data_IF_908530221939
#
_entry.id   IF_908530221939
#
_cell.length_a   1.000
_cell.length_b   1.000
_cell.length_c   1.000
_cell.angle_alpha   90.00
_cell.angle_beta   90.00
_cell.angle_gamma   90.00
#
_symmetry.space_group_name_H-M   'P 1'
#
loop_
_entity.id
_entity.type
_entity.pdbx_description
1 polymer ?
#
# COMPACT_ATOMS: atom_id res chain seq x y z
N UNK A 1 0.53 0.51 16.89
CA UNK A 1 0.91 1.51 16.25
C UNK A 1 -0.02 2.18 15.17
N UNK A 2 0.09 3.17 14.93
CA UNK A 2 -0.67 3.91 13.91
C UNK A 2 0.39 4.55 12.68
N UNK A 3 0.10 4.76 11.41
CA UNK A 3 0.64 5.22 10.69
C UNK A 3 -0.15 6.55 10.03
N UNK A 4 0.30 7.53 9.68
CA UNK A 4 -0.74 8.44 8.30
C UNK A 4 -0.43 7.76 7.18
N UNK A 5 -1.92 8.30 6.43
CA UNK A 5 -1.89 8.02 5.33
C UNK A 5 -0.64 8.57 4.56
N UNK A 6 -0.26 7.90 3.74
CA UNK A 6 0.48 8.83 2.49
C UNK A 6 0.13 9.99 1.54
N UNK A 7 1.12 11.07 1.31
CA UNK A 7 0.27 12.54 0.28
C UNK A 7 -0.01 12.55 -0.80
N UNK A 8 -1.11 11.77 -0.84
CA UNK A 8 -2.11 11.59 -2.25
C UNK A 8 -1.17 12.96 -3.16
N UNK A 9 -1.15 14.17 -3.32
CA UNK A 9 -0.41 14.58 -4.17
C UNK A 9 0.88 14.47 -4.77
N UNK A 10 1.68 13.52 -3.94
CA UNK A 10 2.97 13.18 -4.33
C UNK A 10 2.75 11.60 -5.47
N UNK A 11 1.18 11.48 -5.04
CA UNK A 11 1.31 9.80 -5.95
C UNK A 11 0.97 10.10 -7.76
N UNK A 12 1.87 9.69 -8.45
CA UNK A 12 1.23 9.61 -10.20
C UNK A 12 -0.01 9.43 -10.24
N UNK A 13 -0.71 10.21 -10.62
CA UNK A 13 -2.56 10.23 -11.09
C UNK A 13 -2.96 8.66 -11.08
N UNK A 14 -2.29 7.66 -12.37
CA UNK A 14 -2.39 6.26 -12.66
C UNK A 14 -1.98 5.19 -11.52
N UNK A 15 -1.19 6.06 -10.45
CA UNK A 15 -0.87 4.82 -9.20
C UNK A 15 -1.74 5.34 -8.27
N UNK A 16 -2.88 5.89 -8.48
CA UNK A 16 -3.82 6.08 -7.45
C UNK A 16 -4.91 4.78 -7.21
N UNK A 17 -5.28 4.24 -8.37
CA UNK A 17 -5.65 3.26 -8.30
C UNK A 17 -5.08 1.66 -9.00
N UNK A 18 -5.92 0.71 -8.45
CA UNK A 18 -5.09 -0.51 -8.79
C UNK A 18 -4.38 -0.87 -7.46
N UNK A 19 -3.89 -2.00 -7.95
CA UNK A 19 -2.52 -2.80 -6.69
C UNK A 19 -1.53 -2.19 -6.60
N UNK A 20 -1.25 -2.35 -4.77
CA UNK A 20 0.21 -1.24 -4.37
C UNK A 20 0.07 -2.38 -3.25
N UNK A 21 1.10 -2.01 -2.29
CA UNK A 21 1.86 -2.76 -1.43
C UNK A 21 1.98 -1.99 -0.07
N UNK A 22 1.86 -2.31 0.99
CA UNK A 22 2.12 -1.21 2.36
C UNK A 22 3.37 -2.76 2.96
N UNK A 23 4.52 -1.81 3.24
CA UNK A 23 5.41 -2.45 3.97
C UNK A 23 5.85 -2.05 5.55
N UNK A 24 5.95 -3.43 5.95
CA UNK A 24 6.28 -3.13 7.65
C UNK A 24 7.54 -3.53 7.60
N UNK A 25 8.65 -2.65 7.96
CA UNK A 25 9.77 -3.16 8.76
C UNK A 25 9.93 -2.89 9.51
N UNK A 26 10.59 -3.97 10.39
CA UNK A 26 11.72 -3.72 11.57
C UNK A 26 13.14 -4.02 11.64
N UNK A 27 13.83 -2.90 12.48
CA UNK A 27 15.12 -2.76 11.94
C UNK A 27 15.70 -2.98 13.72
N UNK A 28 17.00 -3.52 14.01
CA UNK A 28 17.81 -3.67 14.97
C UNK A 28 19.21 -3.13 14.80
N UNK A 29 19.84 -2.30 15.48
CA UNK A 29 21.33 -1.97 15.37
C UNK A 29 21.40 -1.26 13.61
N UNK A 30 20.34 -0.74 13.23
CA UNK A 30 20.36 -0.14 11.68
C UNK A 30 20.53 -1.45 10.88
N UNK A 31 20.70 -2.71 10.89
CA UNK A 31 19.84 -3.61 10.31
C UNK A 31 18.39 -4.42 10.24
N UNK A 32 17.89 -4.71 9.24
CA UNK A 32 16.40 -5.44 8.49
C UNK A 32 16.52 -6.10 9.16
N UNK A 33 15.94 -6.55 10.40
CA UNK A 33 15.62 -8.07 10.91
C UNK A 33 14.24 -8.65 10.03
N UNK A 34 13.29 -7.88 9.43
CA UNK A 34 12.18 -8.41 8.95
C UNK A 34 11.39 -7.05 8.52
N UNK A 35 10.57 -7.97 7.28
CA UNK A 35 9.60 -7.55 6.95
C UNK A 35 8.78 -7.81 6.42
N UNK A 36 6.94 -7.33 6.19
CA UNK A 36 5.82 -7.77 6.38
C UNK A 36 5.17 -6.84 5.24
N UNK A 37 4.59 -7.67 3.82
CA UNK A 37 4.23 -7.01 3.03
C UNK A 37 2.92 -7.13 3.09
N UNK A 38 2.01 -6.33 2.47
CA UNK A 38 0.19 -6.43 2.45
C UNK A 38 -0.40 -6.36 1.12
N UNK A 39 -0.59 -6.58 0.33
CA UNK A 39 -1.28 -6.20 -0.73
C UNK A 39 -2.64 -5.32 -0.25
N UNK A 40 -2.47 -4.16 -1.72
CA UNK A 40 -3.43 -2.83 -1.11
C UNK A 40 -4.21 -3.18 -2.34
N UNK A 41 -5.35 -3.03 -2.42
CA UNK A 41 -6.29 -2.45 -3.86
C UNK A 41 -7.02 -1.70 -3.72
N UNK A 42 -6.86 -0.60 -4.71
CA UNK A 42 -7.48 0.69 -4.48
C UNK A 42 -8.36 0.62 -5.52
N UNK A 43 -9.83 0.83 -5.11
CA UNK A 43 -11.08 0.98 -6.17
C UNK A 43 -11.64 2.26 -6.40
N UNK A 44 -11.71 2.36 -7.38
CA UNK A 44 -12.50 3.62 -7.38
C UNK A 44 -14.50 3.19 -7.12
N UNK A 45 -15.16 3.48 -6.38
CA UNK A 45 -16.13 3.37 -5.83
C UNK A 45 -17.42 3.80 -6.88
N UNK A 46 -17.38 3.97 -7.66
CA UNK A 46 -18.62 4.76 -8.45
C UNK A 46 -18.61 4.03 -9.72
N UNK A 47 -20.02 3.85 -10.30
CA UNK A 47 -20.43 3.13 -11.38
C UNK A 47 -19.58 3.80 -12.43
N UNK A 48 -18.80 3.33 -13.30
CA UNK A 48 -18.16 3.99 -14.42
C UNK A 48 -18.65 2.99 -15.58
N UNK A 49 -19.74 4.09 -16.50
CA UNK A 49 -19.93 3.28 -17.98
C UNK A 49 -18.92 2.55 -18.58
N UNK A 50 -19.63 1.39 -19.14
CA UNK A 50 -19.24 0.00 -20.05
C UNK A 50 -17.98 0.92 -20.99
N UNK A 51 -16.74 1.41 -20.68
CA UNK A 51 -16.18 1.43 -21.50
C UNK A 51 -15.47 2.58 -21.65
N UNK A 52 -15.92 3.60 -20.29
CA UNK A 52 -15.54 4.66 -20.32
C UNK A 52 -14.48 4.42 -19.28
N UNK A 53 -13.44 5.76 -18.99
CA UNK A 53 -12.18 5.93 -18.02
C UNK A 53 -12.73 6.66 -16.96
N UNK A 54 -12.07 6.42 -15.62
CA UNK A 54 -12.50 6.86 -14.33
C UNK A 54 -12.34 8.70 -14.21
N UNK A 55 -13.74 9.42 -13.90
CA UNK A 55 -12.93 10.75 -14.18
C UNK A 55 -11.90 11.34 -13.82
N UNK A 56 -10.79 12.47 -14.37
CA UNK A 56 -9.69 12.84 -13.96
C UNK A 56 -10.22 14.64 -13.59
N UNK A 57 -9.56 15.43 -12.86
CA UNK A 57 -8.79 14.30 -11.40
C UNK A 57 -10.01 13.48 -10.57
N UNK A 58 -8.70 12.04 -10.48
CA UNK A 58 -9.73 11.26 -9.37
C UNK A 58 -10.10 11.85 -8.23
N UNK A 59 -11.25 11.32 -8.09
CA UNK A 59 -12.11 12.08 -6.73
C UNK A 59 -11.50 11.13 -5.50
N UNK A 60 -10.55 11.25 -4.56
CA UNK A 60 -10.45 10.60 -3.69
C UNK A 60 -11.26 9.66 -2.41
N UNK A 61 -12.17 10.81 -2.68
CA UNK A 61 -13.58 10.18 -1.64
C UNK A 61 -13.65 8.98 -2.13
N UNK A 62 -13.93 8.95 -3.32
CA UNK A 62 -15.07 7.67 -4.03
C UNK A 62 -14.11 6.62 -3.96
N UNK A 63 -12.17 6.56 -3.59
CA UNK A 63 -11.57 5.87 -3.32
C UNK A 63 -11.52 4.73 -2.51
N UNK A 64 -11.77 3.40 -2.46
CA UNK A 64 -12.04 2.63 -1.48
C UNK A 64 -10.70 1.86 -1.30
N UNK A 65 -10.03 1.30 -0.10
CA UNK A 65 -8.75 0.35 -0.09
C UNK A 65 -9.02 -0.56 0.60
N UNK A 66 -8.96 -1.52 -0.29
CA UNK A 66 -8.87 -3.02 0.28
C UNK A 66 -7.66 -3.48 0.69
N UNK A 67 -7.01 -4.09 1.99
CA UNK A 67 -6.01 -4.79 2.79
C UNK A 67 -6.10 -6.31 2.82
N UNK A 68 -5.75 -7.05 1.88
CA UNK A 68 -5.88 -8.47 1.93
C UNK A 68 -4.52 -8.63 2.44
N UNK A 69 -5.13 -8.63 3.97
CA UNK A 69 -4.49 -9.00 5.23
C UNK A 69 -4.45 -10.59 5.65
N UNK A 70 -5.19 -10.99 5.04
CA UNK A 70 -5.19 -12.76 5.76
C UNK A 70 -4.04 -13.21 4.89
N UNK A 71 -3.49 -12.83 3.64
CA UNK A 71 -2.25 -13.44 3.32
C UNK A 71 -0.71 -12.00 3.26
N UNK A 72 -0.43 -11.84 4.47
CA UNK A 72 1.18 -11.29 3.92
C UNK A 72 2.05 -12.16 3.52
N UNK A 73 3.24 -11.36 3.14
CA UNK A 73 4.50 -12.03 2.62
C UNK A 73 5.31 -11.21 3.12
N UNK A 74 6.21 -12.54 4.37
CA UNK A 74 7.20 -12.22 5.32
C UNK A 74 8.44 -12.42 4.86
N UNK A 75 9.33 -11.89 4.67
CA UNK A 75 10.42 -11.76 4.50
C UNK A 75 11.71 -11.79 5.96
N UNK A 76 12.59 -12.84 6.26
CA UNK A 76 13.35 -12.60 7.29
C UNK A 76 14.71 -12.22 6.73
N UNK A 77 15.50 -11.78 7.58
CA UNK A 77 16.74 -11.14 7.25
C UNK A 77 17.67 -12.26 8.39
N UNK A 78 18.63 -12.36 8.24
CA UNK A 78 20.11 -13.04 9.56
C UNK A 78 20.57 -12.03 9.48
N UNK A 79 20.42 -11.70 11.22
CA UNK A 79 21.41 -10.69 11.79
C UNK A 79 22.79 -11.69 12.90
N UNK A 80 23.85 -10.82 12.30
CA UNK A 80 25.02 -11.06 12.39
C UNK A 80 25.22 -11.69 14.49
N UNK A 81 24.61 -10.46 14.84
CA UNK A 81 24.94 -9.88 16.10
C UNK A 81 23.65 -9.12 17.07
N UNK A 82 22.86 -10.09 17.42
CA UNK A 82 22.16 -9.56 18.31
C UNK A 82 22.52 -9.02 19.98
N UNK A 83 23.65 -8.67 20.25
CA UNK A 83 24.07 -8.91 21.56
C UNK A 83 24.22 -7.09 22.15
#
# INVERSE_FOLDING_TARGET
MQAPAPDASRIPEDDILGATIVLITCWYKRQEVVRVGFWVNNTYNDEIPEGEEVPRPIDLTKVTRNVLADKPRVTRFNVEDWS
#
